data_IF_174934134792
#
_entry.id   IF_174934134792
#
_cell.length_a   1.000
_cell.length_b   1.000
_cell.length_c   1.000
_cell.angle_alpha   90.00
_cell.angle_beta   90.00
_cell.angle_gamma   90.00
#
_symmetry.space_group_name_H-M   'P 1'
#
loop_
_entity.id
_entity.type
_entity.pdbx_description
1 polymer ?
#
# COMPACT_ATOMS: atom_id res chain seq x y z
N UNK A 1 -36.89 27.23 17.25
CA UNK A 1 -35.57 26.95 17.73
C UNK A 1 -34.59 26.01 17.13
N UNK A 2 -33.92 26.66 16.13
CA UNK A 2 -33.24 25.96 15.34
C UNK A 2 -31.91 24.66 16.10
N UNK A 3 -31.91 23.92 14.98
CA UNK A 3 -30.71 23.24 14.67
C UNK A 3 -30.61 22.63 13.45
N UNK A 4 -30.76 23.42 12.74
CA UNK A 4 -29.61 23.76 11.45
C UNK A 4 -28.23 22.72 11.76
N UNK A 5 -28.23 21.71 11.64
CA UNK A 5 -26.45 21.01 12.31
C UNK A 5 -26.28 21.22 10.33
N UNK A 6 -25.06 22.22 10.52
CA UNK A 6 -24.13 22.61 9.74
C UNK A 6 -23.23 21.41 9.51
N UNK A 7 -23.61 20.30 8.74
CA UNK A 7 -22.25 19.61 8.76
C UNK A 7 -21.03 20.11 8.07
N UNK A 8 -20.08 20.47 9.12
CA UNK A 8 -18.76 20.92 8.46
C UNK A 8 -18.26 20.29 7.48
N UNK A 9 -18.70 20.28 5.84
CA UNK A 9 -17.72 19.78 5.19
C UNK A 9 -16.21 19.86 5.47
N UNK A 10 -15.55 18.54 5.67
CA UNK A 10 -13.83 18.85 5.55
C UNK A 10 -13.65 19.46 4.35
N UNK A 11 -12.63 20.25 4.53
CA UNK A 11 -12.54 21.01 3.30
C UNK A 11 -10.39 20.49 3.08
N UNK A 12 -10.21 20.36 2.33
CA UNK A 12 -8.73 19.90 1.88
C UNK A 12 -7.93 21.19 0.89
N UNK A 13 -6.68 21.77 1.68
CA UNK A 13 -5.98 22.99 0.86
C UNK A 13 -4.89 22.55 0.39
N UNK A 14 -4.20 23.28 0.00
CA UNK A 14 -2.70 23.33 -1.03
C UNK A 14 -1.99 24.33 -0.09
N UNK A 15 -0.57 24.38 0.38
CA UNK A 15 -0.04 24.80 0.48
C UNK A 15 1.71 24.77 0.63
N UNK A 16 2.34 25.67 0.37
CA UNK A 16 4.47 25.17 -0.02
C UNK A 16 4.52 26.17 1.01
N UNK A 17 5.33 25.75 1.49
CA UNK A 17 6.36 26.58 2.53
C UNK A 17 7.64 26.34 2.10
N UNK A 18 8.61 27.67 2.03
CA UNK A 18 10.06 27.51 1.35
C UNK A 18 11.20 27.30 3.09
N UNK A 19 11.80 26.09 3.22
CA UNK A 19 11.76 25.54 4.13
C UNK A 19 13.39 26.31 4.33
N UNK A 20 13.61 26.91 3.17
CA UNK A 20 15.19 27.58 3.16
C UNK A 20 15.16 28.73 3.73
N UNK A 21 13.99 29.91 3.64
CA UNK A 21 13.61 31.05 4.58
C UNK A 21 13.75 30.60 6.17
N UNK A 22 14.38 31.61 6.95
CA UNK A 22 14.23 31.64 8.22
C UNK A 22 13.06 31.80 8.82
N UNK A 23 12.63 31.06 9.64
CA UNK A 23 11.05 30.45 10.39
C UNK A 23 9.85 31.89 10.61
N UNK A 24 10.83 33.10 10.88
CA UNK A 24 9.84 33.97 10.79
C UNK A 24 9.47 34.85 9.17
N UNK A 25 10.44 33.98 8.46
CA UNK A 25 10.23 34.83 6.85
C UNK A 25 9.05 33.38 6.37
N UNK A 26 8.72 32.34 7.04
CA UNK A 26 8.14 31.32 6.39
C UNK A 26 6.52 31.18 6.16
N UNK A 27 6.55 32.17 5.42
CA UNK A 27 4.75 31.87 5.19
C UNK A 27 4.32 31.10 4.24
N UNK A 28 2.98 30.84 4.05
CA UNK A 28 2.48 29.19 3.60
C UNK A 28 1.99 30.56 2.49
N UNK A 29 2.64 29.80 1.03
CA UNK A 29 1.78 29.89 0.55
C UNK A 29 0.22 29.22 -0.41
N UNK A 30 -0.75 29.47 -0.30
CA UNK A 30 -1.74 28.97 -1.27
C UNK A 30 -1.65 28.77 -2.30
N UNK A 31 -2.10 28.33 -2.88
CA UNK A 31 -2.55 27.83 -4.34
C UNK A 31 -3.72 27.86 -4.90
N UNK A 32 -4.73 28.16 -3.81
CA UNK A 32 -6.10 28.66 -4.34
C UNK A 32 -6.77 27.28 -4.36
N UNK A 33 -6.50 25.89 -4.28
CA UNK A 33 -7.38 25.06 -4.55
C UNK A 33 -8.09 24.30 -3.16
N UNK A 34 -9.32 24.00 -3.50
CA UNK A 34 -10.21 23.65 -1.85
C UNK A 34 -10.78 22.47 -2.50
N UNK A 35 -10.91 21.43 -2.04
CA UNK A 35 -11.25 20.41 -2.39
C UNK A 35 -12.09 19.59 -1.20
N UNK A 36 -13.65 19.34 -1.36
CA UNK A 36 -13.78 17.94 -0.24
C UNK A 36 -13.31 16.66 -0.34
N UNK A 37 -12.13 16.46 -1.36
CA UNK A 37 -11.59 15.22 -1.33
C UNK A 37 -10.07 15.47 -0.80
N UNK A 38 -9.36 14.05 -0.25
CA UNK A 38 -8.01 14.07 -0.12
C UNK A 38 -7.32 14.51 -1.12
N UNK A 39 -6.02 15.55 -0.85
CA UNK A 39 -5.38 16.18 -1.43
C UNK A 39 -3.63 15.82 -1.13
N UNK A 40 -3.11 15.17 -2.14
CA UNK A 40 -1.54 15.06 -2.11
C UNK A 40 -0.32 15.86 -2.49
N UNK A 41 0.38 16.19 -2.03
CA UNK A 41 1.43 17.12 -3.28
C UNK A 41 3.07 15.76 -2.80
N UNK A 42 3.47 15.16 -4.13
CA UNK A 42 4.65 14.96 -4.21
C UNK A 42 5.83 15.44 -5.36
N UNK A 43 7.00 15.70 -4.56
CA UNK A 43 7.99 16.34 -5.96
C UNK A 43 8.49 15.44 -6.56
N UNK A 44 9.01 15.79 -7.77
CA UNK A 44 9.67 14.53 -8.44
C UNK A 44 10.96 14.75 -7.82
N UNK A 45 12.32 13.36 -8.06
CA UNK A 45 13.62 14.19 -7.26
C UNK A 45 14.27 13.91 -8.85
N UNK A 46 15.05 15.28 -9.13
CA UNK A 46 16.00 15.48 -9.84
C UNK A 46 17.21 14.53 -9.57
N UNK A 47 17.69 14.24 -10.91
CA UNK A 47 19.51 13.51 -10.61
C UNK A 47 20.38 14.55 -11.37
N UNK A 48 19.79 16.23 -11.50
CA UNK A 48 20.63 17.18 -11.96
C UNK A 48 20.35 18.77 -10.62
N UNK A 49 21.32 19.11 -10.37
CA UNK A 49 21.56 20.48 -9.56
C UNK A 49 20.73 21.58 -9.91
N UNK A 50 19.84 21.89 -11.06
CA UNK A 50 19.40 23.05 -11.73
C UNK A 50 18.14 23.39 -10.76
N UNK A 51 18.21 24.27 -9.47
CA UNK A 51 17.33 24.37 -8.69
C UNK A 51 15.98 25.96 -9.41
N UNK A 52 16.67 25.81 -10.91
CA UNK A 52 15.19 27.09 -11.39
C UNK A 52 13.13 26.49 -11.65
N UNK A 53 13.83 25.02 -12.22
CA UNK A 53 12.45 24.82 -11.99
C UNK A 53 11.96 23.51 -11.15
N UNK A 54 11.51 22.88 -10.27
CA UNK A 54 10.38 22.37 -10.07
C UNK A 54 9.84 21.69 -10.06
N UNK A 55 9.73 19.89 -10.35
CA UNK A 55 8.14 19.30 -10.92
C UNK A 55 7.96 18.67 -9.59
N UNK A 56 6.48 18.96 -9.41
CA UNK A 56 5.57 18.55 -8.45
C UNK A 56 4.26 17.70 -9.16
N UNK A 57 3.75 16.38 -8.38
CA UNK A 57 2.36 15.71 -8.83
C UNK A 57 1.51 16.58 -7.77
N UNK A 58 0.52 16.58 -7.83
CA UNK A 58 -1.02 17.07 -7.24
C UNK A 58 -1.67 16.09 -7.86
N UNK A 59 -2.24 15.39 -6.38
CA UNK A 59 -3.14 14.63 -6.57
C UNK A 59 -4.14 15.04 -5.73
N UNK A 60 -5.34 14.89 -6.46
CA UNK A 60 -6.96 14.75 -5.99
C UNK A 60 -7.79 13.46 -6.34
N UNK A 61 -7.75 12.59 -5.07
CA UNK A 61 -8.87 11.70 -5.10
C UNK A 61 -10.05 11.55 -6.15
N UNK A 62 -10.09 10.41 -6.86
CA UNK A 62 -11.24 10.11 -7.85
C UNK A 62 -11.22 11.59 -8.52
N UNK A 63 -10.24 12.68 -8.96
CA UNK A 63 -10.53 13.80 -9.59
C UNK A 63 -9.68 13.47 -10.73
N UNK A 64 -8.03 13.84 -10.23
CA UNK A 64 -6.77 13.46 -11.01
C UNK A 64 -5.43 13.54 -10.38
N UNK A 65 -5.21 13.11 -11.15
CA UNK A 65 -3.62 13.46 -10.78
C UNK A 65 -2.43 14.30 -12.15
N UNK A 66 -2.10 15.71 -11.87
CA UNK A 66 -1.56 16.15 -12.64
C UNK A 66 -0.45 17.02 -12.17
N UNK A 67 0.79 16.73 -13.75
CA UNK A 67 2.11 17.32 -13.37
C UNK A 67 1.89 18.91 -13.08
N UNK A 68 2.57 19.40 -12.15
CA UNK A 68 2.75 21.24 -12.29
C UNK A 68 4.36 21.16 -11.82
N UNK A 69 4.54 22.70 -12.18
CA UNK A 69 5.87 23.05 -11.94
C UNK A 69 6.08 24.79 -11.63
N UNK A 70 7.09 24.54 -10.19
CA UNK A 70 7.51 25.71 -9.38
C UNK A 70 8.76 25.99 -10.36
N UNK A 71 8.62 28.14 -10.56
CA UNK A 71 9.58 28.57 -10.39
C UNK A 71 10.12 29.00 -9.53
N UNK A 72 11.92 28.38 -9.08
CA UNK A 72 12.55 29.60 -7.98
C UNK A 72 13.30 30.28 -8.58
N UNK A 73 13.22 31.79 -8.12
CA UNK A 73 14.13 32.84 -9.06
C UNK A 73 15.68 32.70 -7.68
N UNK A 74 16.70 33.38 -8.22
CA UNK A 74 18.34 33.34 -7.71
C UNK A 74 17.91 34.05 -7.39
N UNK A 75 17.51 34.76 -6.49
CA UNK A 75 17.24 35.58 -5.34
C UNK A 75 16.85 34.93 -4.16
N UNK A 76 16.42 33.87 -3.77
CA UNK A 76 15.69 32.78 -3.01
C UNK A 76 14.52 32.83 -2.90
N UNK A 77 13.74 34.03 -3.45
CA UNK A 77 12.90 34.47 -3.71
C UNK A 77 11.67 33.40 -4.17
N UNK A 78 10.81 32.17 -3.63
CA UNK A 78 9.80 31.74 -4.24
C UNK A 78 9.23 32.57 -5.31
N UNK A 79 8.85 33.24 -6.06
CA UNK A 79 8.15 33.75 -6.96
C UNK A 79 7.31 32.42 -7.38
N UNK A 80 6.29 31.92 -7.16
CA UNK A 80 5.23 30.80 -7.67
C UNK A 80 4.19 31.59 -8.24
N UNK A 81 4.84 31.61 -9.62
CA UNK A 81 3.89 32.28 -10.63
C UNK A 81 2.83 31.12 -10.77
N UNK A 82 1.62 31.17 -9.61
CA UNK A 82 0.13 30.54 -9.48
C UNK A 82 -0.76 31.01 -10.20
N UNK A 83 0.07 32.14 -11.00
CA UNK A 83 -1.14 33.11 -12.14
C UNK A 83 -1.56 32.06 -13.39
N UNK A 84 -2.49 31.21 -13.04
CA UNK A 84 -2.11 29.81 -14.30
C UNK A 84 -2.07 28.73 -14.22
N UNK A 85 -2.04 28.00 -13.60
CA UNK A 85 -1.63 26.74 -13.52
C UNK A 85 -2.28 26.52 -15.45
N UNK A 86 -1.09 26.90 -16.57
CA UNK A 86 -1.83 26.81 -17.46
C UNK A 86 -0.65 26.10 -18.67
N UNK A 87 0.27 25.24 -17.63
CA UNK A 87 0.96 24.19 -18.10
C UNK A 87 0.51 22.99 -17.37
N UNK A 88 -0.52 22.79 -16.86
CA UNK A 88 -1.20 21.69 -15.78
C UNK A 88 -1.25 20.65 -16.79
N UNK A 89 -0.26 19.58 -17.29
CA UNK A 89 -0.38 18.47 -17.87
C UNK A 89 -1.14 17.46 -16.39
N UNK A 90 -2.37 17.20 -16.82
CA UNK A 90 -3.43 15.99 -16.35
C UNK A 90 -2.70 14.81 -16.86
N UNK A 91 -2.06 13.99 -15.55
CA UNK A 91 -1.43 13.01 -16.08
C UNK A 91 -2.11 11.60 -15.93
N UNK A 92 -3.09 11.43 -14.70
CA UNK A 92 -4.61 10.77 -14.68
C UNK A 92 -6.08 11.62 -14.35
N UNK A 93 -6.69 11.54 -15.31
CA UNK A 93 -7.92 12.06 -15.43
C UNK A 93 -9.07 11.75 -14.03
N UNK A 94 -9.05 10.38 -13.50
CA UNK A 94 -9.97 9.97 -12.90
C UNK A 94 -9.15 8.45 -12.23
N UNK A 95 -9.01 8.52 -10.93
CA UNK A 95 -8.46 7.11 -9.92
C UNK A 95 -9.29 7.04 -8.94
N UNK A 96 -9.20 6.03 -8.53
CA UNK A 96 -10.21 5.44 -7.12
C UNK A 96 -8.82 5.33 -5.85
N UNK A 97 -7.65 4.91 -6.26
CA UNK A 97 -6.53 4.61 -5.64
C UNK A 97 -5.07 4.90 -6.28
N UNK A 98 -4.28 5.78 -5.62
CA UNK A 98 -2.95 6.01 -5.96
C UNK A 98 -1.61 5.91 -4.93
N UNK A 99 -0.76 5.10 -5.52
CA UNK A 99 0.72 5.39 -4.61
C UNK A 99 1.90 6.09 -5.56
N UNK A 100 2.61 6.55 -4.70
CA UNK A 100 3.89 7.21 -5.13
C UNK A 100 5.22 6.53 -4.56
N UNK A 101 6.00 5.83 -5.60
CA UNK A 101 7.27 5.57 -4.80
C UNK A 101 8.34 6.11 -5.54
N UNK A 102 8.32 6.60 -4.51
CA UNK A 102 9.19 8.28 -4.44
C UNK A 102 11.20 7.57 -4.64
N UNK A 103 11.44 6.34 -4.80
CA UNK A 103 12.55 6.07 -4.92
C UNK A 103 12.75 5.60 -6.39
N UNK A 104 11.93 5.26 -6.79
CA UNK A 104 11.66 4.20 -8.86
C UNK A 104 10.79 5.80 -9.79
N UNK A 105 10.31 7.16 -8.53
CA UNK A 105 9.89 7.57 -9.21
C UNK A 105 8.75 7.45 -10.07
N UNK A 106 8.02 5.84 -9.42
CA UNK A 106 7.31 5.72 -10.26
C UNK A 106 5.45 5.89 -9.86
N UNK A 107 4.72 5.72 -10.61
CA UNK A 107 3.23 6.30 -9.70
C UNK A 107 2.43 5.27 -10.35
N UNK A 108 2.15 4.72 -8.78
CA UNK A 108 0.74 3.31 -9.47
C UNK A 108 -0.49 3.85 -8.88
N UNK A 109 -1.53 3.42 -9.60
CA UNK A 109 -3.03 4.16 -9.86
C UNK A 109 -3.80 3.13 -10.68
N UNK A 110 -4.69 2.93 -9.95
CA UNK A 110 -5.83 2.24 -10.19
C UNK A 110 -7.20 2.97 -10.66
N UNK A 111 -7.26 2.99 -12.10
CA UNK A 111 -8.41 3.39 -12.68
C UNK A 111 -9.50 2.16 -13.19
N UNK A 112 -10.63 2.74 -13.67
CA UNK A 112 -11.32 1.99 -14.36
C UNK A 112 -11.43 2.24 -15.73
N UNK A 113 -11.40 1.38 -16.57
CA UNK A 113 -11.50 0.89 -17.76
C UNK A 113 -12.62 -0.05 -18.52
N UNK A 114 -13.29 0.16 -19.65
CA UNK A 114 -14.35 -0.71 -20.26
C UNK A 114 -13.47 -1.98 -20.18
N UNK A 115 -13.90 -2.90 -20.31
CA UNK A 115 -13.32 -4.54 -20.12
C UNK A 115 -13.02 -5.02 -22.02
N UNK A 116 -12.05 -4.71 -22.47
CA UNK A 116 -11.89 -5.60 -23.90
C UNK A 116 -11.66 -7.22 -23.91
N UNK A 117 -13.08 -7.67 -23.20
CA UNK A 117 -12.86 -8.58 -23.84
C UNK A 117 -13.50 -9.04 -25.14
N UNK A 118 -12.42 -8.89 -26.19
CA UNK A 118 -12.32 -9.79 -27.53
C UNK A 118 -11.30 -10.70 -27.37
N UNK A 119 -11.50 -12.08 -27.27
CA UNK A 119 -10.78 -13.25 -27.97
C UNK A 119 -11.60 -13.24 -29.03
N UNK A 120 -10.56 -13.35 -30.21
CA UNK A 120 -10.38 -12.67 -31.99
C UNK A 120 -11.74 -14.56 -32.17
N UNK A 121 -12.73 -13.95 -32.29
CA UNK A 121 -13.72 -15.14 -32.55
C UNK A 121 -15.30 -15.14 -32.07
N UNK A 122 -15.50 -14.28 -30.53
CA UNK A 122 -16.36 -13.83 -29.89
C UNK A 122 -17.39 -12.90 -30.43
N UNK A 123 -18.69 -12.71 -31.34
CA UNK A 123 -19.48 -11.78 -31.36
C UNK A 123 -19.73 -10.85 -30.07
N UNK A 124 -20.23 -10.21 -29.89
CA UNK A 124 -20.18 -9.14 -28.47
C UNK A 124 -22.12 -9.71 -28.29
N UNK A 125 -22.10 -10.47 -27.30
CA UNK A 125 -23.53 -10.49 -26.79
C UNK A 125 -24.20 -9.24 -26.73
N UNK A 126 -24.95 -9.11 -27.37
CA UNK A 126 -26.22 -8.12 -26.95
C UNK A 126 -27.04 -7.83 -26.17
N UNK A 127 -26.92 -7.26 -24.75
CA UNK A 127 -27.52 -6.82 -23.60
C UNK A 127 -26.28 -7.15 -22.17
N UNK A 128 -25.29 -7.40 -22.46
CA UNK A 128 -24.31 -7.12 -21.24
C UNK A 128 -23.70 -5.58 -20.98
N UNK A 129 -24.50 -4.65 -19.58
CA UNK A 129 -23.89 -3.70 -19.06
C UNK A 129 -22.44 -3.74 -19.70
N UNK A 130 -22.30 -2.81 -19.78
CA UNK A 130 -20.44 -2.44 -20.31
C UNK A 130 -19.67 -2.04 -18.41
N UNK A 131 -19.36 -3.61 -18.66
CA UNK A 131 -18.81 -3.53 -17.05
C UNK A 131 -17.32 -3.12 -17.04
N UNK A 132 -17.10 -1.92 -16.29
CA UNK A 132 -15.79 -1.63 -16.16
C UNK A 132 -15.05 -2.06 -15.57
N UNK A 133 -13.81 -2.87 -15.52
CA UNK A 133 -13.02 -3.60 -14.90
C UNK A 133 -12.01 -2.83 -14.60
N UNK A 134 -11.42 -2.59 -12.75
CA UNK A 134 -10.17 -2.09 -12.02
C UNK A 134 -9.03 -2.52 -12.75
N UNK A 135 -7.71 -1.56 -13.07
CA UNK A 135 -7.09 -1.49 -13.76
C UNK A 135 -5.76 -0.85 -12.87
N UNK A 136 -4.89 -1.70 -12.63
CA UNK A 136 -3.99 -0.96 -11.79
C UNK A 136 -2.77 -0.94 -13.05
N UNK A 137 -2.49 1.22 -13.16
CA UNK A 137 -1.32 1.12 -14.47
C UNK A 137 -0.42 1.61 -13.40
N UNK A 138 0.97 1.45 -14.31
CA UNK A 138 2.35 2.32 -13.53
C UNK A 138 2.36 3.49 -15.08
N UNK A 139 2.92 4.44 -13.61
CA UNK A 139 3.56 5.42 -15.11
C UNK A 139 5.14 5.99 -14.30
N UNK A 140 6.16 5.45 -15.09
CA UNK A 140 7.24 5.59 -14.82
C UNK A 140 8.09 7.11 -15.56
N UNK A 141 8.64 8.48 -14.72
CA UNK A 141 8.60 9.72 -14.80
C UNK A 141 10.45 9.69 -14.86
N UNK A 142 10.45 10.37 -15.71
CA UNK A 142 12.31 11.23 -15.83
C UNK A 142 12.13 12.33 -15.63
N UNK A 143 13.55 12.44 -15.63
CA UNK A 143 13.62 14.05 -15.44
C UNK A 143 13.64 14.79 -16.95
N UNK A 144 14.43 13.83 -18.14
CA UNK A 144 14.44 15.49 -19.30
C UNK A 144 13.82 13.98 -20.51
N UNK A 145 12.99 13.30 -19.92
CA UNK A 145 11.70 12.54 -21.03
C UNK A 145 10.75 13.01 -20.41
N UNK A 146 9.56 12.51 -21.20
CA UNK A 146 8.19 12.16 -20.97
C UNK A 146 8.08 11.42 -20.18
N UNK A 147 7.25 11.12 -19.30
CA UNK A 147 6.65 10.22 -18.67
C UNK A 147 5.95 9.14 -19.65
N UNK A 148 6.37 7.28 -19.16
CA UNK A 148 5.88 6.67 -19.50
C UNK A 148 4.94 5.62 -19.11
N UNK A 149 3.86 4.61 -19.47
CA UNK A 149 3.49 3.79 -18.92
C UNK A 149 4.08 2.39 -19.00
N UNK A 150 4.46 1.90 -18.21
CA UNK A 150 5.27 0.79 -17.50
C UNK A 150 4.52 -0.36 -17.37
N UNK A 151 3.41 -0.07 -16.52
CA UNK A 151 2.34 -1.50 -16.03
C UNK A 151 0.62 -1.07 -16.45
N UNK A 152 -0.07 -2.11 -17.22
CA UNK A 152 -1.38 -2.01 -17.03
C UNK A 152 -1.93 -3.30 -17.05
N UNK A 153 -2.17 -3.54 -15.92
CA UNK A 153 -2.52 -5.07 -15.25
C UNK A 153 -4.24 -4.96 -14.89
N UNK A 154 -5.20 -5.62 -15.42
CA UNK A 154 -6.59 -5.83 -14.85
C UNK A 154 -6.47 -6.62 -13.43
N UNK A 155 -7.40 -5.70 -12.19
CA UNK A 155 -7.40 -6.27 -10.88
C UNK A 155 -8.44 -7.00 -10.73
N UNK A 156 -8.71 -8.25 -9.93
CA UNK A 156 -9.66 -8.81 -9.96
C UNK A 156 -10.29 -8.60 -8.33
N UNK A 157 -10.00 -7.51 -7.96
CA UNK A 157 -10.79 -6.75 -6.68
C UNK A 157 -11.95 -7.39 -6.73
N UNK A 158 -11.98 -8.04 -4.95
CA UNK A 158 -13.74 -7.87 -4.55
C UNK A 158 -14.84 -6.87 -4.95
N UNK A 159 -15.57 -7.07 -5.35
CA UNK A 159 -16.98 -6.46 -5.96
C UNK A 159 -16.56 -4.93 -5.09
N UNK A 160 -15.98 -4.21 -5.87
CA UNK A 160 -16.30 -2.50 -5.32
C UNK A 160 -17.31 -1.94 -6.21
N UNK A 161 -18.31 -2.23 -5.44
CA UNK A 161 -19.83 -1.73 -6.29
C UNK A 161 -19.71 -0.28 -6.86
N UNK A 162 -19.78 -0.52 -8.58
CA UNK A 162 -19.81 0.40 -9.00
C UNK A 162 -20.67 2.19 -8.72
N UNK A 163 -21.29 1.48 -7.93
CA UNK A 163 -22.09 2.55 -6.70
C UNK A 163 -21.74 2.89 -5.48
N UNK A 164 -20.79 2.43 -4.96
CA UNK A 164 -20.36 2.53 -3.44
C UNK A 164 -19.76 4.37 -4.10
N UNK A 165 -20.78 4.88 -2.57
CA UNK A 165 -20.53 6.43 -2.71
C UNK A 165 -19.25 6.56 -1.74
N UNK A 166 -18.18 7.22 -1.94
CA UNK A 166 -17.21 7.11 -1.26
C UNK A 166 -16.85 6.93 -0.04
N UNK A 167 -16.14 6.20 0.86
CA UNK A 167 -16.80 6.13 1.97
C UNK A 167 -16.32 7.58 2.37
N UNK A 168 -15.58 8.30 1.94
CA UNK A 168 -15.02 9.82 2.46
C UNK A 168 -14.28 9.39 3.73
N UNK A 169 -14.18 8.72 4.29
CA UNK A 169 -12.99 8.57 5.38
C UNK A 169 -11.79 8.32 5.04
N UNK A 170 -10.92 9.44 4.88
CA UNK A 170 -9.34 9.24 4.40
C UNK A 170 -8.92 9.12 6.08
N UNK A 171 -7.74 8.38 5.97
CA UNK A 171 -6.94 8.22 6.47
C UNK A 171 -5.56 8.86 6.86
N UNK A 172 -5.44 9.72 7.49
CA UNK A 172 -4.21 10.13 7.79
C UNK A 172 -2.68 9.74 7.83
N UNK A 173 -2.65 8.64 6.87
CA UNK A 173 -1.45 7.44 6.83
C UNK A 173 -0.42 8.91 5.55
N UNK A 174 0.87 9.26 7.03
CA UNK A 174 2.22 10.56 5.88
C UNK A 174 2.59 8.58 5.18
N UNK A 175 3.09 7.72 5.47
CA UNK A 175 3.49 7.03 4.54
C UNK A 175 3.21 5.37 4.53
N UNK A 176 3.03 4.38 3.61
CA UNK A 176 3.23 5.03 2.54
C UNK A 176 2.87 6.01 1.64
N UNK A 177 3.05 6.77 0.89
CA UNK A 177 2.73 7.70 -0.24
C UNK A 177 1.13 7.74 -0.82
N UNK A 178 0.01 7.75 -0.17
CA UNK A 178 -0.79 6.88 -0.46
C UNK A 178 -2.42 7.81 -0.71
N UNK A 179 -2.84 7.77 -1.39
CA UNK A 179 -4.38 8.80 -1.97
C UNK A 179 -5.30 7.87 -1.70
N UNK A 180 -6.40 7.14 -1.20
CA UNK A 180 -7.25 6.69 -1.19
C UNK A 180 -8.60 6.45 0.02
N UNK A 181 -9.79 6.56 -0.11
CA UNK A 181 -10.12 5.85 0.83
C UNK A 181 -10.56 4.79 1.78
N UNK A 182 -11.14 4.76 2.68
CA UNK A 182 -11.25 3.56 3.61
C UNK A 182 -11.57 2.37 3.02
N UNK A 183 -12.01 1.92 1.61
CA UNK A 183 -12.87 0.79 1.09
C UNK A 183 -11.43 -0.27 -0.08
N UNK A 184 -10.37 0.47 0.06
CA UNK A 184 -9.48 -0.68 -0.39
C UNK A 184 -7.93 -0.19 0.29
N UNK A 185 -7.69 -1.01 1.41
CA UNK A 185 -6.23 -1.05 1.95
C UNK A 185 -5.04 -2.15 0.88
N UNK A 186 -4.72 -1.24 -0.18
CA UNK A 186 -4.01 -2.50 -0.95
C UNK A 186 -2.58 -1.17 -1.10
N UNK A 187 -1.53 -1.68 -1.18
CA UNK A 187 -0.20 -1.10 -1.32
C UNK A 187 0.57 -2.04 -2.55
N UNK A 188 1.50 -1.40 -3.16
CA UNK A 188 2.22 -2.15 -4.15
C UNK A 188 3.48 -1.80 -3.70
N UNK A 189 4.32 -3.11 -3.76
CA UNK A 189 5.52 -3.13 -2.83
C UNK A 189 6.67 -3.72 -4.19
N UNK A 190 7.69 -3.04 -4.36
CA UNK A 190 8.43 -3.13 -4.97
C UNK A 190 9.91 -3.08 -5.42
N UNK A 191 10.86 -3.60 -5.92
CA UNK A 191 12.37 -3.38 -5.53
C UNK A 191 12.66 -2.61 -7.14
N UNK A 192 14.41 -2.95 -7.14
CA UNK A 192 15.05 -2.62 -8.05
C UNK A 192 15.71 -4.04 -9.19
N UNK A 193 15.15 -4.98 -8.07
CA UNK A 193 15.29 -6.15 -9.03
C UNK A 193 14.77 -6.68 -9.84
N UNK A 194 13.68 -5.61 -9.65
CA UNK A 194 12.29 -6.40 -10.58
C UNK A 194 11.09 -7.13 -9.63
N UNK A 195 11.26 -7.22 -8.55
CA UNK A 195 9.98 -7.45 -7.75
C UNK A 195 8.78 -6.52 -7.80
N UNK A 196 8.42 -7.18 -8.15
CA UNK A 196 6.46 -5.89 -8.18
C UNK A 196 5.40 -7.01 -7.52
N UNK A 197 4.65 -6.52 -6.33
CA UNK A 197 4.08 -7.47 -5.63
C UNK A 197 2.91 -6.28 -5.43
N UNK A 198 1.53 -6.63 -5.39
CA UNK A 198 0.07 -5.76 -5.20
C UNK A 198 0.01 -7.05 -3.91
N UNK A 199 -0.06 -6.39 -3.11
CA UNK A 199 -0.47 -6.91 -1.37
C UNK A 199 -2.09 -5.80 -1.44
N UNK A 200 -2.74 -6.38 -0.67
CA UNK A 200 -4.17 -6.32 -0.76
C UNK A 200 -4.57 -7.18 0.87
N UNK A 201 -5.24 -6.30 1.45
CA UNK A 201 -5.90 -6.44 2.98
C UNK A 201 -7.31 -6.05 2.97
N UNK A 202 -8.37 -7.34 3.44
CA UNK A 202 -9.30 -6.99 3.81
C UNK A 202 -10.31 -7.84 4.91
N UNK A 203 -11.27 -7.43 5.21
CA UNK A 203 -12.12 -8.25 6.44
C UNK A 203 -13.10 -8.09 6.04
N UNK A 204 -13.74 -9.57 5.89
CA UNK A 204 -15.35 -9.78 5.27
C UNK A 204 -16.04 -11.10 6.50
N UNK A 205 -17.05 -10.94 6.83
CA UNK A 205 -18.18 -12.15 7.83
C UNK A 205 -17.85 -13.36 6.99
N UNK A 206 -17.90 -14.12 7.25
CA UNK A 206 -18.42 -15.95 6.62
C UNK A 206 -20.19 -15.65 6.61
N UNK A 207 -20.43 -16.02 5.58
CA UNK A 207 -21.66 -15.91 5.10
C UNK A 207 -22.75 -16.95 5.85
N UNK A 208 -22.95 -16.65 6.84
CA UNK A 208 -24.10 -17.10 7.77
C UNK A 208 -25.20 -17.79 6.85
N UNK A 209 -25.76 -18.84 6.97
CA UNK A 209 -26.70 -19.70 6.66
C UNK A 209 -28.10 -18.77 7.17
N UNK A 210 -28.54 -19.50 6.16
CA UNK A 210 -30.25 -18.34 6.18
C UNK A 210 -31.36 -19.34 7.28
N UNK A 211 -30.55 -19.26 8.82
CA UNK A 211 -31.59 -19.75 9.98
C UNK A 211 -30.81 -19.33 10.96
N UNK A 212 -30.95 -18.50 11.39
CA UNK A 212 -31.14 -17.39 12.85
C UNK A 212 -31.02 -15.97 13.05
N UNK A 213 -32.48 -15.95 12.98
CA UNK A 213 -32.23 -13.78 13.61
C UNK A 213 -32.36 -13.95 14.97
N UNK A 214 -31.22 -13.98 15.35
CA UNK A 214 -30.32 -13.37 16.62
C UNK A 214 -30.24 -11.82 16.65
N UNK A 215 -31.09 -11.24 16.53
CA UNK A 215 -31.62 -9.88 16.36
C UNK A 215 -30.96 -9.28 17.58
N UNK A 216 -29.87 -8.65 18.00
CA UNK A 216 -28.57 -8.14 19.11
C UNK A 216 -27.93 -9.33 19.73
N UNK A 217 -26.71 -9.95 18.62
CA UNK A 217 -25.50 -10.04 19.31
C UNK A 217 -25.27 -9.01 19.22
N UNK A 218 -24.19 -8.30 20.62
CA UNK A 218 -23.53 -7.29 20.69
C UNK A 218 -22.52 -7.20 20.17
N UNK A 219 -21.69 -5.78 19.42
CA UNK A 219 -20.98 -5.31 18.50
C UNK A 219 -19.51 -6.28 19.23
N UNK A 220 -19.50 -6.79 20.40
CA UNK A 220 -18.24 -7.06 20.95
C UNK A 220 -18.01 -8.78 20.99
N UNK A 221 -19.24 -9.64 19.91
CA UNK A 221 -19.01 -11.00 20.21
C UNK A 221 -18.89 -11.25 18.84
N UNK A 222 -19.20 -10.11 17.41
CA UNK A 222 -18.91 -10.24 16.13
C UNK A 222 -17.29 -10.85 15.91
N UNK A 223 -17.23 -11.81 14.95
CA UNK A 223 -16.20 -12.26 14.28
C UNK A 223 -15.69 -11.97 12.75
N UNK A 224 -14.85 -12.10 12.50
CA UNK A 224 -14.84 -11.51 10.92
C UNK A 224 -13.55 -12.38 10.57
N UNK A 225 -13.28 -13.05 9.50
CA UNK A 225 -12.15 -13.20 8.59
C UNK A 225 -10.88 -11.88 8.12
N UNK A 226 -10.02 -12.78 8.54
CA UNK A 226 -8.70 -11.10 8.09
C UNK A 226 -8.23 -12.05 7.17
N UNK A 227 -8.38 -11.41 6.21
CA UNK A 227 -7.83 -11.90 4.81
C UNK A 227 -6.50 -11.05 4.18
N UNK A 228 -5.47 -11.65 3.45
CA UNK A 228 -4.59 -10.66 2.77
C UNK A 228 -4.38 -11.41 1.17
N UNK A 229 -3.87 -10.77 0.19
CA UNK A 229 -3.34 -11.20 -0.70
C UNK A 229 -2.31 -10.72 -1.20
N UNK A 230 -0.91 -11.26 -1.96
CA UNK A 230 -0.05 -11.27 -2.44
C UNK A 230 0.01 -11.21 -4.09
N UNK A 231 -0.60 -10.52 -5.09
CA UNK A 231 -0.16 -10.86 -6.34
C UNK A 231 1.48 -10.89 -6.91
N UNK A 232 2.24 -11.83 -7.23
CA UNK A 232 3.22 -11.68 -7.44
C UNK A 232 3.87 -11.89 -9.12
N UNK A 233 3.61 -10.35 -9.58
CA UNK A 233 3.76 -9.79 -11.12
C UNK A 233 4.70 -10.46 -11.71
N UNK A 234 6.10 -11.02 -11.60
CA UNK A 234 7.22 -11.76 -12.08
C UNK A 234 7.07 -13.33 -11.94
N UNK A 235 5.83 -13.68 -11.26
CA UNK A 235 5.53 -15.06 -11.11
C UNK A 235 4.59 -15.38 -11.96
N UNK A 236 3.23 -14.51 -11.74
CA UNK A 236 2.37 -14.51 -12.47
C UNK A 236 1.05 -15.23 -12.00
N UNK A 237 1.23 -15.32 -10.57
CA UNK A 237 0.37 -15.61 -9.07
C UNK A 237 -0.24 -15.25 -8.02
N UNK A 238 -0.73 -15.79 -7.56
CA UNK A 238 -1.30 -15.13 -5.91
C UNK A 238 -1.42 -15.90 -4.84
N UNK A 239 -0.74 -15.13 -4.10
CA UNK A 239 -0.67 -16.29 -2.28
C UNK A 239 -1.80 -15.59 -1.64
N UNK A 240 -2.94 -16.75 -1.76
CA UNK A 240 -3.93 -15.63 -0.36
C UNK A 240 -4.24 -16.45 0.70
N UNK A 241 -4.53 -15.77 1.63
CA UNK A 241 -4.11 -16.04 2.94
C UNK A 241 -5.31 -15.49 3.82
N UNK A 242 -5.83 -16.75 4.88
CA UNK A 242 -7.26 -15.86 5.72
C UNK A 242 -6.68 -16.85 6.89
N UNK A 243 -7.46 -15.73 8.04
CA UNK A 243 -7.37 -16.35 9.17
C UNK A 243 -8.92 -16.03 10.06
N UNK A 244 -9.44 -16.86 10.16
CA UNK A 244 -10.48 -16.88 10.56
C UNK A 244 -11.13 -16.77 12.30
N UNK A 245 -11.74 -15.97 12.00
CA UNK A 245 -12.21 -16.00 13.54
C UNK A 245 -11.87 -14.80 14.47
N UNK A 246 -11.38 -13.77 14.03
CA UNK A 246 -10.81 -12.39 14.61
C UNK A 246 -12.25 -11.84 14.62
N UNK A 247 -11.92 -11.42 16.27
CA UNK A 247 -13.00 -10.64 16.67
C UNK A 247 -13.02 -9.05 16.26
N UNK A 248 -14.09 -8.60 15.97
CA UNK A 248 -14.36 -7.45 14.71
C UNK A 248 -13.74 -6.31 15.33
N UNK A 249 -13.87 -5.90 16.80
CA UNK A 249 -12.86 -5.08 17.98
C UNK A 249 -11.60 -4.77 17.72
N UNK A 250 -11.09 -6.15 17.52
CA UNK A 250 -9.38 -6.36 17.59
C UNK A 250 -8.91 -6.38 15.84
N UNK A 251 -10.08 -6.38 14.96
CA UNK A 251 -9.56 -6.72 13.45
C UNK A 251 -9.24 -5.29 12.79
N UNK A 252 -10.56 -4.69 13.54
CA UNK A 252 -10.71 -3.31 12.71
C UNK A 252 -9.47 -2.49 12.58
N UNK A 253 -8.55 -2.63 13.72
CA UNK A 253 -7.47 -1.33 13.80
C UNK A 253 -6.58 -2.53 13.73
N UNK A 254 -6.35 -3.24 12.36
CA UNK A 254 -5.30 -4.17 12.26
C UNK A 254 -5.03 -3.79 10.96
N UNK A 255 -3.41 -3.36 10.76
CA UNK A 255 -2.88 -3.01 9.75
C UNK A 255 -1.76 -3.86 9.07
N UNK A 256 -1.94 -4.69 8.39
CA UNK A 256 -0.71 -5.49 7.92
C UNK A 256 0.45 -4.73 7.67
N UNK A 257 1.46 -5.43 7.82
CA UNK A 257 2.72 -4.45 7.12
C UNK A 257 3.46 -5.37 6.12
N UNK A 258 3.08 -5.19 4.53
CA UNK A 258 4.00 -6.00 3.49
C UNK A 258 5.65 -5.20 3.43
N UNK A 259 6.68 -6.10 3.64
CA UNK A 259 7.85 -5.28 3.91
C UNK A 259 8.78 -6.48 2.84
N UNK A 260 9.67 -6.36 1.74
CA UNK A 260 10.52 -7.58 1.58
C UNK A 260 11.28 -7.29 2.44
N UNK A 261 11.94 -8.92 2.55
CA UNK A 261 12.61 -8.94 3.82
C UNK A 261 13.91 -9.75 2.93
N UNK A 262 15.02 -9.86 2.92
CA UNK A 262 16.10 -10.27 2.73
C UNK A 262 16.01 -10.17 1.33
N UNK A 263 16.90 -10.95 0.63
CA UNK A 263 16.83 -11.21 -0.95
C UNK A 263 15.88 -11.73 -1.73
N UNK A 264 15.22 -12.61 -1.01
CA UNK A 264 14.39 -14.04 -1.90
C UNK A 264 12.49 -13.18 -0.99
N UNK A 265 12.38 -13.23 0.22
CA UNK A 265 11.08 -13.31 1.11
C UNK A 265 10.17 -11.99 1.04
N UNK A 266 8.91 -11.66 1.26
CA UNK A 266 8.31 -10.84 1.63
C UNK A 266 7.77 -11.84 3.44
N UNK A 267 8.25 -10.58 4.37
CA UNK A 267 7.64 -10.45 5.52
C UNK A 267 6.06 -9.84 5.60
N UNK A 268 5.16 -10.51 6.03
CA UNK A 268 3.82 -9.93 6.26
C UNK A 268 3.33 -9.92 7.85
N UNK A 269 3.43 -8.96 8.17
CA UNK A 269 3.23 -8.73 9.77
C UNK A 269 2.42 -8.53 10.53
N UNK A 270 0.87 -9.05 10.99
CA UNK A 270 -0.08 -8.55 11.67
C UNK A 270 0.31 -8.47 12.82
N UNK A 271 -0.15 -7.13 13.90
CA UNK A 271 0.61 -7.54 15.10
C UNK A 271 -0.79 -7.96 15.88
N UNK A 272 -0.21 -8.79 16.81
CA UNK A 272 -0.92 -9.50 18.00
C UNK A 272 -1.75 -10.75 16.86
N UNK A 273 -1.21 -11.54 15.91
CA UNK A 273 -1.96 -12.57 14.70
C UNK A 273 -0.45 -13.33 14.34
N UNK A 274 0.16 -12.73 13.25
CA UNK A 274 1.23 -13.53 12.48
C UNK A 274 2.31 -12.85 12.60
N UNK A 275 3.59 -13.18 11.60
CA UNK A 275 4.54 -13.30 11.28
C UNK A 275 4.49 -14.09 9.69
N UNK A 276 4.17 -13.86 8.92
CA UNK A 276 4.45 -14.90 8.05
C UNK A 276 5.52 -14.29 6.65
N UNK A 277 6.55 -15.21 6.71
CA UNK A 277 7.57 -15.38 5.28
C UNK A 277 7.03 -16.02 4.38
N UNK A 278 7.11 -15.00 3.50
CA UNK A 278 6.33 -15.91 2.01
C UNK A 278 8.00 -15.69 0.95
N UNK A 279 8.44 -17.02 0.76
CA UNK A 279 9.26 -17.20 -0.29
C UNK A 279 8.57 -16.68 -1.47
N UNK A 280 9.03 -15.49 -1.96
CA UNK A 280 9.13 -15.06 -3.57
C UNK A 280 10.20 -14.97 -4.38
N UNK A 281 11.21 -15.37 -4.37
CA UNK A 281 11.89 -15.04 -5.07
C UNK A 281 12.53 -15.78 -6.47
N UNK A 282 12.98 -14.90 -7.10
CA UNK A 282 12.93 -14.40 -8.88
C UNK A 282 13.23 -15.25 -9.43
N UNK A 283 14.16 -16.29 -8.75
CA UNK A 283 14.68 -17.55 -9.19
C UNK A 283 14.43 -18.93 -9.56
N UNK A 284 13.23 -18.87 -8.41
CA UNK A 284 11.95 -20.37 -7.90
C UNK A 284 10.75 -20.00 -7.77
N UNK A 285 9.63 -20.94 -8.27
CA UNK A 285 8.79 -20.71 -7.95
C UNK A 285 8.02 -20.15 -6.23
N UNK A 286 7.19 -19.35 -5.97
CA UNK A 286 6.84 -19.23 -4.33
C UNK A 286 6.75 -20.36 -3.80
N UNK A 287 6.94 -20.68 -2.86
CA UNK A 287 6.63 -22.13 -1.99
C UNK A 287 7.23 -21.88 0.00
N UNK A 288 7.74 -22.86 0.37
CA UNK A 288 8.12 -23.49 1.49
C UNK A 288 7.78 -21.87 2.20
N UNK A 289 6.45 -21.03 2.51
CA UNK A 289 5.90 -19.96 3.38
C UNK A 289 6.36 -20.40 4.78
N UNK A 290 6.84 -19.92 5.70
CA UNK A 290 7.12 -19.91 7.01
C UNK A 290 6.37 -18.64 7.54
N UNK A 291 5.17 -19.41 8.46
CA UNK A 291 4.23 -18.83 9.54
C UNK A 291 4.88 -19.03 11.11
N UNK A 292 4.99 -17.66 11.76
CA UNK A 292 5.47 -17.40 12.91
C UNK A 292 4.06 -16.57 13.48
N UNK A 293 4.89 -16.98 15.18
CA UNK A 293 3.75 -16.06 16.23
C UNK A 293 3.96 -14.39 15.77
N UNK A 294 2.97 -13.90 15.68
CA UNK A 294 3.62 -12.32 15.89
C UNK A 294 4.41 -12.16 17.02
N UNK A 295 4.94 -12.46 18.07
CA UNK A 295 5.65 -11.88 19.05
C UNK A 295 7.21 -11.75 18.65
N UNK A 296 7.82 -11.02 18.00
CA UNK A 296 9.06 -10.60 16.99
C UNK A 296 9.98 -10.15 17.99
N UNK A 297 10.96 -10.63 18.38
CA UNK A 297 12.11 -10.31 18.98
C UNK A 297 12.68 -8.42 18.74
N UNK A 298 12.08 -7.86 19.94
CA UNK A 298 12.27 -6.29 19.36
C UNK A 298 10.91 -5.44 19.13
N UNK A 299 10.20 -6.30 18.81
CA UNK A 299 8.64 -5.39 18.41
C UNK A 299 7.88 -5.47 19.86
N UNK A 300 7.31 -3.52 20.24
CA UNK A 300 6.93 -3.55 21.48
C UNK A 300 5.53 -4.32 20.94
N UNK A 301 5.08 -4.67 22.52
CA UNK A 301 3.20 -4.93 22.52
C UNK A 301 2.30 -4.05 21.78
N UNK A 302 2.86 -2.42 22.27
CA UNK A 302 1.46 -1.58 21.97
C UNK A 302 2.15 -1.51 20.24
N UNK A 303 3.23 -1.66 19.42
CA UNK A 303 2.99 -1.36 18.31
C UNK A 303 1.61 -2.23 17.27
N UNK A 304 1.24 -0.82 16.55
CA UNK A 304 0.20 -1.14 15.84
C UNK A 304 -0.44 -1.54 14.43
N UNK A 305 0.99 -0.27 13.88
CA UNK A 305 1.11 -0.19 12.47
C UNK A 305 2.23 0.29 12.13
N UNK A 306 2.95 -0.81 11.66
CA UNK A 306 4.45 -0.79 11.08
C UNK A 306 4.31 -0.31 9.73
N UNK A 307 5.53 0.54 9.00
CA UNK A 307 5.55 0.82 7.67
C UNK A 307 7.15 0.62 7.71
N UNK A 308 7.37 -0.01 5.83
CA UNK A 308 8.13 -0.15 5.86
C UNK A 308 8.76 1.22 5.73
N UNK A 309 10.55 1.37 6.08
CA UNK A 309 11.11 2.66 5.23
C UNK A 309 11.85 2.57 4.25
N UNK A 310 11.44 2.43 3.23
CA UNK A 310 12.39 2.00 1.97
C UNK A 310 13.49 2.19 1.83
N UNK A 311 13.77 3.88 2.23
CA UNK A 311 15.12 4.60 2.20
C UNK A 311 16.24 3.33 2.87
N UNK A 312 16.05 2.39 3.82
CA UNK A 312 16.60 1.83 4.79
C UNK A 312 16.76 0.40 4.42
N UNK A 313 16.81 -0.17 3.65
CA UNK A 313 16.69 -1.80 3.19
C UNK A 313 15.36 -2.65 3.84
N UNK A 314 13.83 -2.36 3.54
CA UNK A 314 12.74 -2.17 4.18
C UNK A 314 13.08 -3.36 5.24
N UNK A 315 13.92 -3.38 5.69
CA UNK A 315 14.03 -4.27 7.05
C UNK A 315 13.85 -3.24 8.55
N UNK A 316 13.81 -1.89 7.72
CA UNK A 316 13.39 -0.95 8.88
C UNK A 316 12.15 -0.50 8.94
N UNK A 317 11.32 -0.47 9.89
CA UNK A 317 9.94 -0.38 10.06
C UNK A 317 9.94 1.30 11.11
N UNK A 318 8.99 2.20 10.47
CA UNK A 318 8.19 3.05 11.70
C UNK A 318 6.83 2.54 12.12
N UNK A 319 6.71 2.75 13.53
CA UNK A 319 5.29 2.81 14.22
C UNK A 319 4.66 4.05 13.76
N UNK A 320 3.52 3.98 12.83
CA UNK A 320 3.27 5.57 12.34
C UNK A 320 2.59 6.09 14.06
N UNK A 321 2.19 5.37 14.71
CA UNK A 321 1.30 6.43 15.99
C UNK A 321 2.44 6.71 17.06
N UNK A 322 3.70 5.67 17.12
CA UNK A 322 4.61 6.42 17.88
C UNK A 322 5.61 7.19 17.64
N UNK A 323 6.15 6.84 16.21
CA UNK A 323 7.22 7.45 15.08
C UNK A 323 8.38 6.21 15.75
N UNK A 324 8.34 5.45 16.33
CA UNK A 324 9.50 4.58 16.76
C UNK A 324 9.85 3.91 15.59
N UNK A 325 10.92 4.51 15.70
CA UNK A 325 11.38 3.11 14.44
C UNK A 325 12.17 1.71 15.06
N UNK A 326 11.06 0.82 14.52
CA UNK A 326 11.35 -0.62 14.81
C UNK A 326 11.84 -1.56 13.71
N UNK A 327 12.72 -2.34 13.71
CA UNK A 327 13.63 -3.49 12.94
C UNK A 327 12.67 -4.65 12.73
N UNK A 328 12.01 -4.96 11.89
CA UNK A 328 11.73 -5.99 11.69
C UNK A 328 12.47 -7.32 10.95
N UNK A 329 12.94 -7.65 11.90
CA UNK A 329 13.92 -8.83 12.66
C UNK A 329 13.51 -10.17 12.53
N UNK A 330 14.05 -11.07 11.48
CA UNK A 330 13.59 -12.34 12.05
C UNK A 330 14.44 -13.56 12.36
N UNK A 331 15.00 -13.60 13.63
CA UNK A 331 16.38 -14.45 14.35
C UNK A 331 16.36 -15.59 14.12
N UNK A 332 17.43 -16.17 13.67
CA UNK A 332 17.83 -17.72 13.57
C UNK A 332 16.87 -18.31 15.25
N UNK A 333 16.77 -17.97 16.35
CA UNK A 333 16.52 -18.31 17.90
C UNK A 333 14.96 -18.41 17.27
N UNK A 334 14.50 -17.64 17.01
CA UNK A 334 12.51 -17.38 16.73
C UNK A 334 12.53 -18.56 15.49
N UNK A 335 13.25 -19.08 14.61
CA UNK A 335 12.95 -19.85 13.65
C UNK A 335 13.48 -21.58 14.29
N UNK A 336 14.02 -21.09 15.04
CA UNK A 336 14.31 -22.84 15.61
C UNK A 336 13.12 -22.72 16.71
N UNK A 337 12.56 -22.20 17.55
CA UNK A 337 11.34 -21.98 18.98
C UNK A 337 10.22 -22.09 18.23
N UNK A 338 10.03 -21.62 16.73
CA UNK A 338 9.14 -21.92 15.84
C UNK A 338 8.92 -23.39 15.47
N UNK A 339 9.95 -23.61 15.00
CA UNK A 339 10.30 -25.07 14.84
C UNK A 339 9.60 -26.35 15.88
N UNK A 340 10.10 -25.77 17.02
CA UNK A 340 10.11 -26.81 17.92
C UNK A 340 8.98 -26.45 18.66
N UNK A 341 8.12 -26.03 18.45
CA UNK A 341 6.62 -25.83 18.88
C UNK A 341 5.77 -25.62 18.00
N UNK A 342 5.82 -26.11 16.37
CA UNK A 342 4.51 -26.27 15.43
C UNK A 342 4.32 -27.63 15.51
N UNK A 343 3.34 -27.77 14.89
CA UNK A 343 2.88 -29.34 14.47
C UNK A 343 2.92 -29.15 13.51
N UNK A 344 2.84 -28.23 12.45
CA UNK A 344 2.65 -28.40 11.00
C UNK A 344 4.18 -28.79 10.36
N UNK A 345 3.66 -29.77 9.25
CA UNK A 345 5.05 -30.45 9.12
C UNK A 345 5.64 -29.64 7.74
N UNK A 346 4.48 -28.84 7.26
CA UNK A 346 5.05 -28.52 6.17
C UNK A 346 5.78 -26.90 6.48
N UNK A 347 5.45 -26.40 7.70
CA UNK A 347 6.03 -25.06 8.23
C UNK A 347 7.33 -25.69 8.90
N UNK A 348 7.61 -26.73 9.29
CA UNK A 348 8.69 -27.31 9.64
C UNK A 348 9.43 -27.43 8.32
N UNK A 349 9.00 -28.31 7.82
CA UNK A 349 9.77 -28.33 6.18
C UNK A 349 10.40 -26.79 5.68
N UNK A 350 9.58 -26.27 5.34
CA UNK A 350 10.26 -24.91 5.37
C UNK A 350 10.76 -24.27 5.96
N UNK A 351 11.20 -24.21 7.26
CA UNK A 351 12.22 -23.95 8.14
C UNK A 351 13.69 -24.70 7.59
N UNK A 352 12.93 -25.79 7.53
CA UNK A 352 14.70 -26.60 7.34
C UNK A 352 15.33 -26.08 6.05
N UNK A 353 14.08 -25.99 5.06
CA UNK A 353 14.48 -25.67 3.51
C UNK A 353 15.39 -24.05 3.65
N UNK A 354 14.13 -22.95 4.67
CA UNK A 354 15.00 -21.89 4.80
C UNK A 354 16.50 -22.15 5.53
N UNK A 355 16.94 -22.23 6.68
CA UNK A 355 18.18 -22.76 7.03
C UNK A 355 19.00 -23.58 5.87
N UNK A 356 18.73 -24.52 4.97
CA UNK A 356 19.20 -25.03 3.98
C UNK A 356 19.79 -24.10 2.63
N UNK A 357 18.96 -23.64 2.32
CA UNK A 357 18.91 -22.62 1.27
C UNK A 357 19.43 -21.51 1.48
N UNK A 358 18.79 -20.61 2.07
CA UNK A 358 18.64 -19.39 2.30
C UNK A 358 19.56 -19.12 3.16
N UNK A 359 19.97 -19.54 4.16
CA UNK A 359 21.09 -19.36 5.35
C UNK A 359 22.74 -20.33 5.12
N UNK A 360 22.41 -21.40 4.42
CA UNK A 360 23.31 -22.21 4.73
C UNK A 360 23.94 -22.81 5.63
N UNK A 361 22.94 -23.10 6.85
CA UNK A 361 23.49 -22.73 8.59
C UNK A 361 23.12 -24.65 8.74
N UNK A 362 24.02 -25.22 8.17
CA UNK A 362 24.09 -26.87 7.82
C UNK A 362 23.85 -27.30 9.88
N UNK A 363 24.91 -26.30 10.77
CA UNK A 363 24.86 -26.48 12.01
C UNK A 363 23.61 -26.45 12.70
N UNK A 364 22.96 -25.31 12.92
CA UNK A 364 21.26 -25.05 12.69
C UNK A 364 20.41 -26.32 12.57
N UNK A 365 20.75 -27.06 11.11
CA UNK A 365 20.04 -27.74 10.78
C UNK A 365 20.12 -29.27 11.56
N UNK A 366 21.40 -29.75 11.67
CA UNK A 366 21.76 -30.89 12.73
C UNK A 366 21.57 -30.56 14.48
N UNK A 367 20.92 -29.38 14.59
CA UNK A 367 20.54 -29.03 16.07
C UNK A 367 19.16 -29.59 15.86
N UNK A 368 18.44 -28.83 15.43
CA UNK A 368 16.81 -28.76 15.00
C UNK A 368 16.08 -30.06 14.83
N UNK A 369 17.11 -31.05 13.80
CA UNK A 369 16.66 -32.60 13.61
C UNK A 369 17.24 -33.78 14.79
N UNK A 370 18.41 -32.94 15.15
CA UNK A 370 18.43 -34.50 16.81
C UNK A 370 17.02 -34.26 17.63
#
# INVERSE_FOLDING_TARGET
MDSSGVVSVEVYKVFTLDASLPEEQREPKDFGIERSRQIMIQFLYRKKDCISNEKFLLFIHQESISLNQVHLKKNGSCEMELCGCLNTESVVREFSWAQWDPINQSLYYIHYRKTQLSVEGEEPEEGREEELSPTLSCLQFHDDMPHETVLNIPLNLPQLSKTSVPCGGYEDDPIPLRVHDCSLDLQVVCDTKGVVCICHHYLYQPVKPPMTEVRNLEESSTTVHFAYSVTLLHHGCVIHCVVPGILWSQARTMKPTFALYGDQHMAVYAPGLFTHLLDIGLSHEPCCHILMSCTLPGIPFYTSHLVPLLQYGNTVTVDLPSLDLIPLTVTTRHLIETFKNDHSLENQLAILHYFLVHQGDLETISEVIQ
#
